data_IF_775661442723
#
_entry.id   IF_775661442723
#
_cell.length_a   1.000
_cell.length_b   1.000
_cell.length_c   1.000
_cell.angle_alpha   90.00
_cell.angle_beta   90.00
_cell.angle_gamma   90.00
#
_symmetry.space_group_name_H-M   'P 1'
#
loop_
_entity.id
_entity.type
_entity.pdbx_description
1 polymer ?
#
# COMPACT_ATOMS: atom_id res chain seq x y z
N UNK A 1 42.10 -6.78 46.14
CA UNK A 1 41.60 -7.81 45.36
C UNK A 1 40.61 -8.20 45.37
N UNK A 2 39.94 -8.56 47.02
CA UNK A 2 38.22 -9.07 47.07
C UNK A 2 37.53 -7.89 46.32
N UNK A 3 37.40 -6.81 47.03
CA UNK A 3 36.47 -5.61 46.66
C UNK A 3 36.60 -5.60 45.07
N UNK A 4 37.72 -5.81 44.16
CA UNK A 4 37.41 -5.52 42.88
C UNK A 4 37.12 -6.49 42.31
N UNK A 5 36.80 -8.08 42.96
CA UNK A 5 36.54 -8.63 42.03
C UNK A 5 34.66 -8.81 42.28
N UNK A 6 34.06 -8.60 43.57
CA UNK A 6 33.02 -8.27 43.92
C UNK A 6 32.29 -6.95 43.18
N UNK A 7 33.01 -6.00 43.06
CA UNK A 7 32.21 -5.00 42.17
C UNK A 7 31.97 -5.64 40.49
N UNK A 8 33.36 -5.99 39.88
CA UNK A 8 32.96 -6.53 38.61
C UNK A 8 31.93 -7.79 38.34
N UNK A 9 31.25 -8.61 39.64
CA UNK A 9 30.84 -9.58 39.49
C UNK A 9 29.38 -8.55 39.63
N UNK A 10 29.20 -7.85 40.51
CA UNK A 10 28.05 -6.86 40.51
C UNK A 10 27.59 -5.84 38.97
N UNK A 11 29.02 -5.68 38.42
CA UNK A 11 28.82 -4.86 36.97
C UNK A 11 28.51 -5.54 36.04
N UNK A 12 28.16 -6.90 36.02
CA UNK A 12 28.21 -7.82 34.73
C UNK A 12 26.64 -8.52 35.27
N UNK A 13 25.80 -8.45 36.12
CA UNK A 13 24.85 -8.70 36.72
C UNK A 13 23.77 -7.39 36.28
N UNK A 14 24.02 -6.38 36.67
CA UNK A 14 23.03 -5.11 35.48
C UNK A 14 23.35 -5.02 34.61
N UNK A 15 24.30 -6.11 33.83
CA UNK A 15 24.12 -5.58 32.24
C UNK A 15 23.61 -6.71 31.62
N UNK A 16 23.39 -7.79 32.55
CA UNK A 16 22.71 -8.75 31.99
C UNK A 16 20.88 -8.63 32.12
N UNK A 17 20.44 -7.23 32.79
CA UNK A 17 19.14 -6.72 33.24
C UNK A 17 18.37 -5.73 32.26
N UNK A 18 19.00 -5.41 30.99
CA UNK A 18 18.79 -4.33 30.15
C UNK A 18 18.51 -5.14 29.08
N UNK A 19 18.59 -6.55 28.74
CA UNK A 19 18.44 -6.67 27.52
C UNK A 19 17.08 -7.41 26.91
N UNK A 20 16.00 -7.43 27.93
CA UNK A 20 14.86 -7.72 27.82
C UNK A 20 13.45 -7.25 27.75
N UNK A 21 13.70 -6.03 26.93
CA UNK A 21 12.46 -4.61 26.65
C UNK A 21 12.37 -4.41 25.32
N UNK A 22 12.95 -5.20 24.37
CA UNK A 22 12.73 -5.37 22.82
C UNK A 22 11.27 -6.21 22.51
N UNK A 23 10.13 -5.20 22.62
CA UNK A 23 9.05 -5.39 21.90
C UNK A 23 9.53 -4.93 20.40
N UNK A 24 9.72 -6.07 19.43
CA UNK A 24 9.24 -6.52 18.17
C UNK A 24 7.66 -5.95 18.44
N UNK A 25 7.67 -4.78 17.96
CA UNK A 25 5.85 -4.20 17.35
C UNK A 25 6.11 -5.02 16.18
N UNK A 26 5.49 -6.63 15.60
CA UNK A 26 5.13 -6.70 14.61
C UNK A 26 4.24 -5.87 14.53
N UNK A 27 4.48 -4.63 13.66
CA UNK A 27 3.63 -3.91 12.87
C UNK A 27 2.85 -5.30 11.67
N UNK A 28 2.01 -5.44 12.01
CA UNK A 28 0.79 -6.20 11.03
C UNK A 28 0.48 -5.57 9.93
N UNK A 29 1.78 -5.87 9.06
CA UNK A 29 1.96 -5.44 7.68
C UNK A 29 1.04 -5.65 6.83
N UNK A 30 -0.63 -5.47 7.15
CA UNK A 30 -1.71 -5.71 6.72
C UNK A 30 -1.24 -4.18 6.42
N UNK A 31 -1.23 -3.14 5.53
CA UNK A 31 -1.66 -2.19 5.19
C UNK A 31 -3.24 -1.95 5.30
N UNK A 32 -4.15 -1.85 6.58
CA UNK A 32 -5.26 -1.94 6.64
C UNK A 32 -5.68 -0.23 5.42
N UNK A 33 -6.44 -0.90 4.64
CA UNK A 33 -6.21 0.28 3.56
C UNK A 33 -7.00 1.34 4.39
N UNK A 34 -7.86 0.64 5.28
CA UNK A 34 -8.12 2.11 6.13
C UNK A 34 -9.49 2.78 5.91
N UNK A 35 -10.43 3.40 6.63
CA UNK A 35 -11.28 4.15 6.20
C UNK A 35 -11.11 5.42 5.59
N UNK A 36 -11.73 5.81 4.10
CA UNK A 36 -11.78 7.39 3.76
C UNK A 36 -12.84 7.62 3.80
N UNK A 37 -13.02 9.48 3.95
CA UNK A 37 -13.64 10.60 3.41
C UNK A 37 -13.73 11.26 1.76
N UNK A 38 -14.90 12.13 1.89
CA UNK A 38 -15.36 12.58 0.80
C UNK A 38 -13.61 13.48 0.19
N UNK A 39 -12.93 13.54 1.11
CA UNK A 39 -11.43 14.18 0.74
C UNK A 39 -10.41 13.60 0.41
N UNK A 40 -10.79 12.07 0.21
CA UNK A 40 -9.96 11.16 -0.37
C UNK A 40 -10.40 10.95 -1.47
N UNK A 41 -11.44 11.05 -2.18
CA UNK A 41 -11.86 11.42 -3.31
C UNK A 41 -11.36 12.46 -4.54
N UNK A 42 -9.95 12.37 -4.67
CA UNK A 42 -9.17 13.12 -5.76
C UNK A 42 -8.16 12.06 -6.21
N UNK A 43 -7.69 12.82 -7.40
CA UNK A 43 -6.97 11.78 -8.15
C UNK A 43 -5.33 11.63 -7.74
N UNK A 44 -4.95 12.49 -6.63
CA UNK A 44 -3.47 12.49 -5.68
C UNK A 44 -3.23 10.71 -5.26
N UNK A 45 -4.47 10.91 -4.47
CA UNK A 45 -5.17 9.72 -3.49
C UNK A 45 -4.97 8.49 -4.02
N UNK A 46 -5.87 8.56 -5.13
CA UNK A 46 -5.98 7.03 -5.99
C UNK A 46 -4.89 7.06 -6.37
N UNK A 47 -3.94 8.36 -7.14
CA UNK A 47 -3.05 7.60 -7.94
C UNK A 47 -1.59 7.12 -7.01
N UNK A 48 -1.61 7.43 -5.99
CA UNK A 48 -0.77 6.88 -4.61
C UNK A 48 -1.05 5.52 -4.28
N UNK A 49 -2.54 5.61 -3.77
CA UNK A 49 -3.05 4.43 -3.29
C UNK A 49 -3.48 2.90 -4.14
N UNK A 50 -3.64 3.56 -5.10
CA UNK A 50 -4.52 2.72 -6.41
C UNK A 50 -3.61 2.39 -7.59
N UNK A 51 -3.61 3.14 -8.37
CA UNK A 51 -2.79 3.25 -9.46
C UNK A 51 -1.24 2.61 -9.58
N UNK A 52 -0.38 3.50 -8.62
CA UNK A 52 0.40 3.32 -8.63
C UNK A 52 0.90 2.07 -8.16
N UNK A 53 0.80 1.37 -6.85
CA UNK A 53 1.00 -0.34 -6.61
C UNK A 53 -0.07 -1.04 -7.17
N UNK A 54 -0.96 -0.71 -7.77
CA UNK A 54 -1.88 -2.43 -8.81
C UNK A 54 -1.82 -2.00 -9.99
N UNK A 55 -1.57 -0.98 -10.78
CA UNK A 55 -1.74 -1.00 -12.16
C UNK A 55 -0.51 -0.39 -12.63
N UNK A 56 0.56 0.41 -12.39
CA UNK A 56 1.17 0.09 -13.19
C UNK A 56 2.93 -0.68 -13.41
N UNK A 57 2.77 -1.59 -12.87
CA UNK A 57 3.74 -2.60 -13.02
C UNK A 57 3.40 -3.41 -14.47
N UNK A 58 2.00 -2.69 -14.97
CA UNK A 58 1.92 -3.49 -16.29
C UNK A 58 1.53 -2.63 -17.55
N UNK A 59 0.81 -1.49 -16.46
CA UNK A 59 0.04 -0.46 -17.87
C UNK A 59 0.69 0.82 -17.44
N UNK A 60 2.33 0.85 -17.36
CA UNK A 60 3.37 2.05 -17.77
C UNK A 60 4.33 1.56 -18.64
N UNK A 61 4.76 2.60 -18.88
CA UNK A 61 6.13 2.51 -20.32
C UNK A 61 6.73 1.42 -19.41
N UNK A 62 7.60 1.64 -18.26
CA UNK A 62 8.47 0.76 -17.59
C UNK A 62 7.54 -0.94 -17.44
N UNK A 63 6.35 -1.16 -17.42
CA UNK A 63 5.72 -2.24 -17.26
C UNK A 63 5.09 -2.45 -18.54
N UNK A 64 5.67 -2.01 -20.22
CA UNK A 64 5.21 -2.13 -21.40
C UNK A 64 4.28 -2.32 -21.77
N UNK A 65 3.38 -1.59 -21.10
CA UNK A 65 1.98 -0.96 -21.76
C UNK A 65 1.16 -2.32 -21.53
N UNK A 66 1.08 -3.11 -21.52
CA UNK A 66 0.18 -4.41 -21.27
C UNK A 66 -1.08 -3.82 -22.09
N UNK A 67 -1.53 -4.97 -23.26
CA UNK A 67 -2.53 -4.23 -24.09
C UNK A 67 -2.75 -3.34 -24.68
N UNK A 68 -1.45 -2.78 -24.50
CA UNK A 68 -1.25 -1.21 -25.38
C UNK A 68 -1.78 0.42 -24.62
N UNK A 69 -2.17 -0.52 -23.22
CA UNK A 69 -2.57 0.89 -22.53
C UNK A 69 -1.23 1.32 -21.67
N UNK A 70 -1.24 2.49 -21.46
CA UNK A 70 -0.58 3.34 -20.36
C UNK A 70 -1.43 4.17 -19.22
N UNK A 71 -1.41 4.20 -18.03
CA UNK A 71 -2.03 4.66 -16.85
C UNK A 71 -1.01 6.02 -16.07
N UNK A 72 -0.21 6.30 -16.74
CA UNK A 72 1.30 7.26 -16.31
C UNK A 72 0.52 8.64 -15.90
N UNK A 73 -0.87 8.82 -16.83
CA UNK A 73 -1.28 10.22 -16.76
C UNK A 73 -2.85 10.26 -16.20
N UNK A 74 -3.11 10.87 -15.75
CA UNK A 74 -4.57 11.68 -15.07
C UNK A 74 -5.13 11.32 -16.58
N UNK A 75 -5.07 11.99 -17.28
CA UNK A 75 -6.06 12.09 -18.89
C UNK A 75 -6.61 10.68 -19.15
N UNK A 76 -4.98 10.05 -19.33
CA UNK A 76 -4.73 8.29 -19.64
C UNK A 76 -5.68 7.66 -19.08
N UNK A 77 -5.98 7.91 -18.17
CA UNK A 77 -7.14 6.87 -16.92
C UNK A 77 -8.47 7.45 -17.03
N UNK A 78 -8.79 8.88 -16.95
CA UNK A 78 -10.22 9.11 -17.11
C UNK A 78 -10.40 9.10 -18.35
N UNK A 79 -9.73 9.01 -19.45
CA UNK A 79 -10.66 8.48 -20.35
C UNK A 79 -10.57 7.37 -20.93
N UNK A 80 -10.19 6.35 -19.86
CA UNK A 80 -10.64 4.79 -19.88
C UNK A 80 -11.46 4.22 -18.52
N UNK A 81 -12.06 5.50 -17.48
CA UNK A 81 -12.48 4.98 -16.25
C UNK A 81 -13.59 3.93 -16.59
N UNK A 82 -14.45 3.83 -18.29
CA UNK A 82 -15.61 2.60 -17.96
C UNK A 82 -14.66 1.55 -18.32
N UNK A 83 -13.81 1.40 -18.65
CA UNK A 83 -13.11 0.30 -18.77
C UNK A 83 -12.45 -0.16 -17.39
N UNK A 84 -11.92 0.72 -16.44
CA UNK A 84 -11.33 0.29 -15.39
C UNK A 84 -12.17 -0.13 -14.20
N UNK A 85 -13.55 0.62 -14.53
CA UNK A 85 -14.64 0.52 -13.79
C UNK A 85 -15.14 -1.18 -13.97
N UNK A 86 -15.29 -1.40 -15.34
CA UNK A 86 -15.83 -2.79 -15.83
C UNK A 86 -14.89 -3.88 -15.37
N UNK A 87 -13.41 -3.77 -16.02
CA UNK A 87 -12.77 -5.36 -15.81
C UNK A 87 -12.05 -5.22 -14.22
N UNK A 88 -11.65 -4.05 -13.32
CA UNK A 88 -11.75 -4.07 -11.94
C UNK A 88 -12.37 -4.21 -10.96
N UNK A 89 -13.63 -3.05 -11.48
CA UNK A 89 -14.37 -3.62 -9.88
C UNK A 89 -15.42 -4.70 -10.30
N UNK A 90 -16.63 -4.77 -11.65
CA UNK A 90 -17.34 -5.19 -11.99
C UNK A 90 -16.88 -6.92 -12.43
N UNK A 91 -15.79 -7.08 -13.04
CA UNK A 91 -15.69 -8.18 -13.74
C UNK A 91 -14.56 -8.79 -12.75
N UNK A 92 -13.71 -7.87 -12.11
CA UNK A 92 -12.48 -8.24 -11.11
C UNK A 92 -10.92 -9.48 -12.41
N UNK A 93 -11.32 -9.02 -13.31
CA UNK A 93 -10.41 -9.67 -14.16
C UNK A 93 -8.70 -8.70 -14.52
N UNK A 94 -8.99 -7.26 -13.89
CA UNK A 94 -7.42 -6.85 -13.71
C UNK A 94 -7.42 -6.28 -11.97
N UNK A 95 -6.22 -6.85 -11.39
CA UNK A 95 -5.04 -7.49 -11.91
C UNK A 95 -4.97 -8.46 -12.19
N UNK A 96 -4.49 -9.37 -12.87
CA UNK A 96 -4.32 -10.60 -13.08
C UNK A 96 -4.23 -11.57 -11.84
N UNK A 97 -4.90 -12.53 -12.31
CA UNK A 97 -4.46 -13.53 -10.86
C UNK A 97 -3.17 -13.72 -9.92
N UNK A 98 -2.66 -13.45 -11.00
CA UNK A 98 -0.72 -13.78 -10.77
C UNK A 98 -0.23 -12.59 -10.12
N UNK A 99 -0.46 -11.04 -9.89
CA UNK A 99 -0.53 -10.00 -9.71
C UNK A 99 -1.10 -9.34 -8.12
N UNK A 100 -0.33 -9.06 -7.17
CA UNK A 100 -1.39 -8.42 -6.13
C UNK A 100 -2.71 -7.77 -6.47
N UNK A 101 -3.43 -8.47 -6.12
CA UNK A 101 -4.88 -7.99 -6.19
C UNK A 101 -5.21 -6.60 -5.15
N UNK A 102 -6.13 -5.66 -5.57
CA UNK A 102 -6.55 -4.52 -4.80
C UNK A 102 -7.29 -5.30 -3.62
N UNK A 103 -7.41 -5.09 -2.56
CA UNK A 103 -8.11 -5.38 -1.46
C UNK A 103 -9.68 -4.13 -1.44
N UNK A 104 -10.71 -5.07 -0.86
CA UNK A 104 -12.43 -4.70 -0.93
C UNK A 104 -12.31 -2.98 -0.36
N UNK A 105 -11.33 -2.28 -0.01
CA UNK A 105 -11.66 -1.39 0.54
C UNK A 105 -10.83 -0.19 -0.73
N UNK A 106 -9.44 -0.92 -1.10
CA UNK A 106 -9.34 0.17 -2.53
C UNK A 106 -10.22 -0.09 -3.43
N UNK A 107 -11.31 -1.22 -3.69
CA UNK A 107 -11.99 -1.52 -4.95
C UNK A 107 -13.55 -0.10 -4.65
N UNK A 108 -13.90 0.05 -2.95
CA UNK A 108 -14.67 1.07 -2.36
C UNK A 108 -14.36 2.30 -3.23
N UNK A 109 -12.64 2.57 -2.49
CA UNK A 109 -12.59 4.05 -3.10
C UNK A 109 -12.27 4.73 -4.24
N UNK A 110 -12.08 3.06 -5.09
CA UNK A 110 -11.86 3.60 -6.82
C UNK A 110 -13.30 4.05 -7.26
N UNK A 111 -13.92 2.95 -6.20
CA UNK A 111 -16.01 2.96 -7.21
C UNK A 111 -16.53 4.23 -6.82
N UNK A 112 -15.74 5.06 -5.90
CA UNK A 112 -16.33 6.20 -5.59
C UNK A 112 -15.85 7.56 -5.90
N UNK A 113 -14.26 7.07 -5.92
CA UNK A 113 -13.97 8.51 -6.56
C UNK A 113 -14.54 8.31 -8.16
N UNK A 114 -14.57 7.50 -8.77
CA UNK A 114 -15.17 7.41 -10.27
C UNK A 114 -17.01 7.89 -10.01
N UNK A 115 -17.37 7.50 -9.20
CA UNK A 115 -18.73 7.84 -9.12
C UNK A 115 -19.16 9.27 -8.70
N UNK A 116 -18.23 9.86 -7.82
CA UNK A 116 -17.58 11.54 -7.72
C UNK A 116 -17.36 11.98 -8.67
N UNK A 117 -17.15 11.64 -10.16
CA UNK A 117 -16.84 12.05 -11.40
C UNK A 117 -15.44 12.07 -11.41
N UNK A 118 -14.71 11.17 -10.89
CA UNK A 118 -13.12 11.05 -10.97
C UNK A 118 -12.07 12.34 -10.75
N UNK A 119 -12.80 13.26 -9.91
CA UNK A 119 -11.77 14.85 -10.08
C UNK A 119 -10.49 14.46 -9.89
N UNK A 120 -9.24 15.91 -10.68
CA UNK A 120 -8.39 15.76 -10.42
C UNK A 120 -8.02 16.36 -9.09
#
# INVERSE_FOLDING_TARGET
>A
MKILRTLLSFLTLVLLAGACNFQDLKVDETQEFGSFTDADLNYATINQRIITPYCLSCHSAAGGNRGGINLESYDSIASRLPTIRRTTITQKTMPPSSSPQLPPEAIQLLDAWITAGATD
#
